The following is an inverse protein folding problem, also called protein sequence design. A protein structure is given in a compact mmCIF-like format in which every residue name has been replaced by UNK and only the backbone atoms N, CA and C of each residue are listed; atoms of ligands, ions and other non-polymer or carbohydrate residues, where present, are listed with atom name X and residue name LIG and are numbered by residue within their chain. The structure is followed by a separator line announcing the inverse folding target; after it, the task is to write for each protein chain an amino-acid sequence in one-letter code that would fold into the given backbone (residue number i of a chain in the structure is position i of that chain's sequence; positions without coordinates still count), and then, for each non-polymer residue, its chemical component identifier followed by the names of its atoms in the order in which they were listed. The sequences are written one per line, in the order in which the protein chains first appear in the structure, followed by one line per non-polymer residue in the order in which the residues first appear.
data_IF_924079084515
#
_entry.id   IF_924079084515
#
_cell.length_a   1.000
_cell.length_b   1.000
_cell.length_c   1.000
_cell.angle_alpha   90.00
_cell.angle_beta   90.00
_cell.angle_gamma   90.00
#
_symmetry.space_group_name_H-M   'P 1'
#
loop_
_entity.id
_entity.type
_entity.pdbx_description
1 polymer ?
#
# COMPACT_ATOMS: atom_id res chain seq x y z
N UNK A 1 -23.36 -14.95 -14.41
CA UNK A 1 -22.56 -13.87 -12.75
C UNK A 1 -21.12 -13.56 -13.21
N UNK A 2 -20.94 -12.12 -13.16
CA UNK A 2 -19.73 -12.02 -13.74
C UNK A 2 -18.67 -12.41 -12.26
N UNK A 3 -18.29 -13.25 -12.08
CA UNK A 3 -17.37 -13.68 -10.63
C UNK A 3 -16.31 -12.11 -10.56
N UNK A 4 -16.83 -11.59 -9.86
CA UNK A 4 -16.05 -9.66 -9.32
C UNK A 4 -14.99 -10.35 -8.78
N UNK A 5 -13.78 -10.44 -9.50
CA UNK A 5 -12.46 -10.80 -8.52
C UNK A 5 -12.30 -10.02 -7.58
N UNK A 6 -12.11 -10.69 -6.36
CA UNK A 6 -12.10 -9.87 -4.94
C UNK A 6 -10.88 -8.87 -5.17
N UNK A 7 -10.64 -7.64 -4.75
CA UNK A 7 -9.48 -6.89 -4.87
C UNK A 7 -9.43 -6.36 -3.65
N UNK A 8 -7.67 -6.58 -3.14
CA UNK A 8 -7.29 -5.57 -1.99
C UNK A 8 -6.09 -4.73 -2.18
N UNK A 9 -6.58 -3.63 -1.70
CA UNK A 9 -5.34 -2.47 -1.96
C UNK A 9 -4.62 -2.09 -0.49
N UNK A 10 -3.06 -2.50 -0.90
CA UNK A 10 -2.55 -2.44 0.51
C UNK A 10 -1.04 -0.95 -0.15
N UNK A 11 -1.77 0.34 0.99
CA UNK A 11 -1.08 1.11 1.15
C UNK A 11 -0.02 1.33 2.01
N UNK A 12 1.09 1.50 1.86
CA UNK A 12 2.28 1.64 2.57
C UNK A 12 3.00 -0.39 2.47
N UNK A 13 3.12 -0.69 1.42
CA UNK A 13 3.62 -1.82 0.81
C UNK A 13 5.44 -2.00 1.12
N UNK A 14 5.64 -2.76 2.33
CA UNK A 14 7.28 -3.02 2.28
C UNK A 14 7.28 -4.53 2.59
N UNK A 15 8.74 -4.87 2.67
CA UNK A 15 9.01 -6.35 2.26
C UNK A 15 8.50 -7.17 3.30
N UNK A 16 8.44 -6.42 5.03
CA UNK A 16 7.76 -7.30 5.65
C UNK A 16 6.32 -7.48 5.53
N UNK A 17 5.62 -6.69 5.91
CA UNK A 17 4.30 -6.93 6.47
C UNK A 17 3.25 -6.95 4.89
N UNK A 18 3.33 -5.40 4.01
CA UNK A 18 2.68 -5.55 3.13
C UNK A 18 2.71 -6.26 2.08
N UNK A 19 3.59 -7.10 2.05
CA UNK A 19 4.19 -7.86 0.89
C UNK A 19 3.98 -9.39 1.18
N UNK A 20 4.18 -10.05 2.40
CA UNK A 20 3.47 -10.66 3.13
C UNK A 20 2.01 -11.08 3.06
N UNK A 21 1.47 -9.59 3.07
CA UNK A 21 -0.09 -9.43 3.53
C UNK A 21 -0.21 -10.05 2.17
N UNK A 22 0.15 -9.33 0.92
CA UNK A 22 -0.51 -9.45 -0.64
C UNK A 22 -0.22 -10.78 -0.83
N UNK A 23 0.96 -11.55 -0.50
CA UNK A 23 0.96 -12.79 -1.05
C UNK A 23 -0.05 -13.90 -0.40
N UNK A 24 -0.94 -13.38 1.03
CA UNK A 24 -1.59 -14.64 1.18
C UNK A 24 -2.56 -14.22 0.44
N UNK A 25 -3.35 -12.47 0.46
CA UNK A 25 -4.40 -12.72 -0.18
C UNK A 25 -4.53 -13.06 -1.89
N UNK A 26 -3.12 -12.66 -2.44
CA UNK A 26 -3.21 -13.60 -3.77
C UNK A 26 -3.60 -15.51 -3.57
N UNK A 27 -3.08 -15.87 -2.65
CA UNK A 27 -3.05 -17.50 -2.50
C UNK A 27 -4.70 -17.25 -2.31
N UNK A 28 -5.24 -16.66 -1.81
CA UNK A 28 -6.71 -16.75 -1.61
C UNK A 28 -7.30 -16.09 -2.76
N UNK A 29 -6.72 -16.20 -3.97
CA UNK A 29 -7.93 -15.47 -5.45
C UNK A 29 -7.91 -14.12 -5.19
N UNK A 30 -7.51 -13.27 -4.34
CA UNK A 30 -7.78 -11.86 -4.51
C UNK A 30 -6.66 -11.34 -5.75
N UNK A 31 -7.26 -10.54 -6.25
CA UNK A 31 -6.47 -9.31 -6.74
C UNK A 31 -5.63 -8.42 -5.98
N UNK A 32 -4.36 -8.37 -6.42
CA UNK A 32 -3.89 -7.21 -5.41
C UNK A 32 -3.02 -5.93 -5.82
N UNK A 33 -4.04 -5.08 -5.61
CA UNK A 33 -3.11 -3.53 -5.41
C UNK A 33 -1.90 -2.83 -4.56
N UNK A 34 -0.73 -3.08 -4.70
CA UNK A 34 0.65 -2.16 -3.61
C UNK A 34 0.43 -1.02 -4.24
N UNK A 35 0.20 0.06 -3.23
CA UNK A 35 0.95 1.47 -3.61
C UNK A 35 1.79 1.63 -2.11
N UNK A 36 3.12 2.15 -2.85
CA UNK A 36 4.52 2.67 -1.91
C UNK A 36 5.38 3.56 -2.95
N UNK A 37 5.79 4.39 -2.45
CA UNK A 37 6.85 5.42 -2.82
C UNK A 37 8.19 5.27 -3.66
N UNK A 38 8.54 3.78 -3.07
CA UNK A 38 9.32 3.40 -3.69
C UNK A 38 9.42 2.60 -4.76
N UNK A 39 10.03 2.77 -6.38
CA UNK A 39 9.45 2.12 -7.31
C UNK A 39 9.87 1.28 -7.27
N UNK A 40 11.59 0.71 -7.03
CA UNK A 40 12.22 -0.38 -7.31
C UNK A 40 11.94 -1.60 -6.51
N UNK A 41 11.45 -0.92 -5.16
CA UNK A 41 10.95 -2.26 -4.09
C UNK A 41 9.42 -2.58 -4.33
N UNK A 42 8.52 -1.57 -4.82
CA UNK A 42 7.41 -1.90 -5.37
C UNK A 42 7.24 -3.10 -6.11
N UNK A 43 8.12 -2.78 -7.38
CA UNK A 43 8.04 -3.98 -8.27
C UNK A 43 8.92 -5.44 -8.12
N UNK A 44 9.76 -5.08 -6.86
CA UNK A 44 10.10 -6.50 -6.46
C UNK A 44 8.93 -6.87 -5.31
N UNK A 45 8.57 -6.53 -4.57
CA UNK A 45 7.46 -6.89 -3.90
C UNK A 45 5.61 -7.26 -4.95
N UNK A 46 5.78 -6.52 -5.81
CA UNK A 46 4.54 -7.09 -6.75
C UNK A 46 4.76 -8.47 -7.15
N UNK A 47 6.33 -8.63 -7.99
CA UNK A 47 7.08 -10.09 -8.51
C UNK A 47 6.80 -11.15 -7.55
N UNK A 48 7.23 -10.72 -5.99
CA UNK A 48 6.94 -11.74 -5.12
C UNK A 48 5.32 -12.13 -5.10
N UNK A 49 4.95 -11.17 -4.82
CA UNK A 49 3.43 -10.84 -4.41
C UNK A 49 2.61 -12.26 -5.53
N UNK A 50 2.98 -11.96 -6.99
CA UNK A 50 1.94 -12.59 -8.10
C UNK A 50 2.86 -13.58 -8.08
N UNK A 51 3.97 -14.11 -7.60
CA UNK A 51 4.65 -15.71 -7.59
C UNK A 51 3.68 -16.76 -6.71
N UNK A 52 2.76 -15.79 -6.09
CA UNK A 52 2.37 -16.87 -4.97
C UNK A 52 0.65 -17.36 -5.38
N UNK A 53 0.31 -16.55 -6.60
CA UNK A 53 -0.84 -17.06 -7.30
C UNK A 53 -0.70 -16.04 -9.00
N UNK A 54 -0.33 -17.52 -9.90
CA UNK A 54 -0.02 -16.54 -11.23
C UNK A 54 -1.49 -15.99 -12.20
N UNK A 55 -2.38 -16.51 -11.19
CA UNK A 55 -3.64 -16.35 -12.00
C UNK A 55 -4.67 -15.55 -11.59
N UNK A 56 -4.07 -14.64 -10.39
CA UNK A 56 -4.82 -13.17 -10.20
C UNK A 56 -3.92 -12.36 -10.90
N UNK A 57 -4.59 -10.82 -10.67
CA UNK A 57 -3.84 -9.85 -10.92
C UNK A 57 -3.12 -8.90 -9.95
N UNK A 58 -1.56 -8.98 -9.81
CA UNK A 58 -1.11 -7.76 -9.15
C UNK A 58 -0.18 -6.45 -9.62
N UNK A 59 -1.01 -5.10 -9.30
CA UNK A 59 -0.16 -4.08 -9.87
C UNK A 59 0.49 -3.00 -8.78
N UNK A 60 1.40 -2.97 -9.16
CA UNK A 60 2.10 -1.57 -8.53
C UNK A 60 1.78 -0.42 -8.90
N UNK A 61 1.67 0.27 -7.79
CA UNK A 61 1.12 2.14 -7.92
C UNK A 61 1.95 2.95 -7.18
N UNK A 62 3.14 3.51 -8.00
CA UNK A 62 4.22 4.74 -7.39
C UNK A 62 3.32 5.34 -6.79
N UNK A 63 3.27 5.76 -5.34
CA UNK A 63 2.35 7.02 -4.70
C UNK A 63 2.77 7.19 -3.23
N UNK A 64 3.15 8.58 -3.50
CA UNK A 64 2.94 8.92 -1.41
C UNK A 64 2.14 8.90 -1.18
N UNK A 65 1.51 8.16 -0.05
CA UNK A 65 0.01 8.33 0.77
C UNK A 65 0.17 9.62 1.31
N UNK A 66 0.87 10.43 1.58
CA UNK A 66 1.38 11.74 1.84
C UNK A 66 0.24 12.96 1.17
N UNK A 67 0.58 12.68 -0.18
CA UNK A 67 -0.06 13.56 -1.05
C UNK A 67 -1.27 13.10 -1.21
N UNK A 68 -2.52 13.51 -0.71
CA UNK A 68 -4.00 13.46 -0.91
C UNK A 68 -4.69 13.38 -1.98
N UNK A 69 -3.91 14.13 -3.22
CA UNK A 69 -4.65 14.44 -4.01
C UNK A 69 -3.54 13.57 -5.37
N UNK A 70 -2.31 13.41 -5.03
CA UNK A 70 -1.61 12.02 -5.78
C UNK A 70 -2.37 10.83 -5.40
N UNK A 71 -3.21 10.41 -4.04
CA UNK A 71 -3.26 8.86 -3.57
C UNK A 71 -4.76 9.06 -4.31
N UNK A 72 -5.81 10.16 -4.20
CA UNK A 72 -6.76 9.83 -5.23
C UNK A 72 -7.00 9.44 -6.30
N UNK A 73 -5.80 9.76 -7.44
CA UNK A 73 -5.85 9.45 -8.76
C UNK A 73 -5.20 8.12 -8.99
N UNK A 74 -4.42 7.69 -7.68
CA UNK A 74 -3.79 6.62 -7.92
C UNK A 74 -5.07 5.50 -7.76
N UNK A 75 -5.90 5.55 -6.64
CA UNK A 75 -6.62 5.02 -6.32
C UNK A 75 -8.05 4.97 -7.29
N UNK A 76 -8.28 6.31 -7.99
CA UNK A 76 -8.75 6.00 -9.45
C UNK A 76 -8.06 5.05 -10.58
N UNK A 77 -6.92 4.87 -10.87
CA UNK A 77 -6.33 4.36 -11.51
C UNK A 77 -6.80 2.41 -10.77
N UNK A 78 -6.62 2.21 -9.82
CA UNK A 78 -6.42 0.85 -9.09
C UNK A 78 -8.35 0.74 -9.50
N UNK A 79 -8.98 1.73 -9.01
CA UNK A 79 -10.45 0.83 -9.50
C UNK A 79 -10.63 0.71 -11.17
N UNK A 80 -10.02 1.63 -11.48
CA UNK A 80 -9.94 1.63 -13.41
C UNK A 80 -9.52 0.04 -13.94
N UNK A 81 -8.22 -0.29 -13.19
CA UNK A 81 -7.91 -1.23 -13.97
C UNK A 81 -8.00 -2.77 -12.85
N UNK A 82 -8.44 -2.64 -12.18
CA UNK A 82 -8.43 -4.17 -10.92
C UNK A 82 -10.33 -4.15 -10.68
N UNK A 83 -11.02 -3.14 -10.53
CA UNK A 83 -12.41 -2.90 -9.96
C UNK A 83 -12.19 -2.41 -8.29
N UNK A 84 -13.47 -2.55 -7.97
CA UNK A 84 -13.68 -1.61 -6.56
C UNK A 84 -13.28 -2.61 -5.41
N UNK A 85 -12.43 -1.93 -4.48
CA UNK A 85 -11.52 -2.84 -3.44
C UNK A 85 -12.94 -3.04 -2.54
N UNK A 86 -12.51 -4.45 -2.28
CA UNK A 86 -13.42 -4.98 -1.16
C UNK A 86 -12.02 -4.74 0.13
N UNK A 87 -11.30 -4.89 0.32
CA UNK A 87 -10.50 -4.78 1.34
C UNK A 87 -9.51 -3.60 1.32
N UNK A 88 -9.31 -3.07 2.34
CA UNK A 88 -7.91 -1.98 2.52
C UNK A 88 -7.64 -2.25 3.53
N UNK A 89 -6.37 -2.45 3.14
CA UNK A 89 -4.99 -2.51 4.49
C UNK A 89 -3.91 -1.15 4.40
N UNK A 90 -4.26 -0.03 5.45
CA UNK A 90 -3.54 0.99 5.40
C UNK A 90 -2.44 0.53 6.37
N UNK A 91 -0.99 0.35 5.92
CA UNK A 91 -0.12 0.10 6.73
C UNK A 91 1.24 1.26 6.49
N UNK A 92 0.79 2.48 5.80
CA UNK A 92 1.66 3.65 5.48
C UNK A 92 2.67 4.04 6.66
N UNK A 93 3.90 3.98 7.10
CA UNK A 93 4.10 4.09 8.11
C UNK A 93 5.81 4.94 8.12
N UNK A 94 5.75 5.75 8.26
CA UNK A 94 7.56 6.70 8.72
C UNK A 94 8.10 6.25 9.74
N UNK A 95 9.28 5.42 9.77
CA UNK A 95 10.22 5.17 10.72
C UNK A 95 11.54 6.12 11.04
N UNK A 96 11.39 6.98 11.83
CA UNK A 96 12.58 7.70 11.27
C UNK A 96 13.44 7.57 12.98
N UNK A 97 14.90 7.45 13.35
CA UNK A 97 15.29 6.98 14.32
C UNK A 97 15.59 8.46 15.10
N UNK A 98 14.60 8.25 16.40
CA UNK A 98 15.31 9.65 17.31
C UNK A 98 15.58 9.02 18.65
N UNK A 99 16.50 9.70 19.13
CA UNK A 99 16.64 9.85 20.75
C UNK A 99 15.61 10.53 21.69
N UNK A 100 14.78 9.80 22.62
CA UNK A 100 13.63 9.68 23.63
C UNK A 100 14.84 11.31 24.47
N UNK A 101 13.68 12.20 24.50
CA UNK A 101 14.50 13.98 25.28
C UNK A 101 15.31 14.03 23.46
N UNK A 102 15.75 14.15 23.03
CA UNK A 102 16.62 14.88 21.73
C UNK A 102 15.52 15.09 20.91
N UNK A 103 14.48 14.54 20.53
CA UNK A 103 13.97 14.71 19.10
C UNK A 103 12.68 16.47 19.53
N UNK A 104 13.02 17.38 18.56
CA UNK A 104 12.47 18.68 18.50
C UNK A 104 10.85 18.03 18.73
N UNK A 105 9.97 19.24 18.99
CA UNK A 105 8.28 19.72 18.64
C UNK A 105 7.71 18.91 17.79
N UNK A 106 9.01 19.77 16.28
CA UNK A 106 8.55 19.79 15.05
C UNK A 106 9.02 18.54 14.53
N UNK A 107 9.88 17.92 14.63
CA UNK A 107 10.08 16.43 14.71
C UNK A 107 8.54 15.60 14.75
N UNK A 108 8.23 16.02 16.06
CA UNK A 108 7.33 14.83 16.45
C UNK A 108 6.02 15.20 15.59
N UNK A 109 5.57 16.77 15.75
CA UNK A 109 4.32 16.87 14.74
C UNK A 109 4.06 16.59 13.67
N UNK A 110 5.35 16.42 12.78
CA UNK A 110 5.70 16.30 11.81
C UNK A 110 5.36 14.30 11.94
N UNK A 111 5.97 13.48 12.43
CA UNK A 111 5.61 12.22 12.86
C UNK A 111 4.08 11.96 13.03
N UNK A 112 3.66 12.89 13.63
CA UNK A 112 2.04 12.79 13.89
C UNK A 112 1.16 13.30 12.57
N UNK A 113 1.24 14.38 11.97
CA UNK A 113 0.72 14.04 10.67
C UNK A 113 0.91 13.36 9.58
N UNK A 114 1.87 12.45 9.69
CA UNK A 114 1.87 11.35 8.78
C UNK A 114 1.17 9.80 9.04
N UNK A 115 0.49 9.81 10.20
CA UNK A 115 -0.04 9.17 11.05
C UNK A 115 -1.53 9.08 11.57
N UNK A 116 -2.12 10.54 11.63
CA UNK A 116 -2.82 10.61 12.24
C UNK A 116 -4.06 12.00 11.13
N UNK A 117 -4.72 12.18 10.38
CA UNK A 117 -5.11 13.22 9.38
C UNK A 117 -5.90 13.86 10.78
N UNK A 118 -5.93 15.36 10.87
CA UNK A 118 -6.53 16.77 11.26
C UNK A 118 -7.75 16.05 11.24
N UNK A 119 -8.97 15.85 11.60
CA UNK A 119 -10.42 16.08 11.27
C UNK A 119 -10.77 17.81 11.03
#
# INVERSE_FOLDING_TARGET
MSDSSKLIVILGSGPGIGASTGALFASMGFDVALLSRNVERLGQDAARVQAANPRVKVKAFPVDVGDHNALALALGKVVTELGAPEVVYFNAARIAPSRIGVASPDFVLEDFKFKTTPT
#
